data_IF_390668337963
#
_entry.id   IF_390668337963
#
_cell.length_a   1.000
_cell.length_b   1.000
_cell.length_c   1.000
_cell.angle_alpha   90.00
_cell.angle_beta   90.00
_cell.angle_gamma   90.00
#
_symmetry.space_group_name_H-M   'P 1'
#
loop_
_entity.id
_entity.type
_entity.pdbx_description
1 polymer ?
#
# COMPACT_ATOMS: atom_id res chain seq x y z
N UNK A 1 -30.50 55.01 -4.28
CA UNK A 1 -30.10 55.74 -4.86
C UNK A 1 -28.50 55.29 -5.36
N UNK A 2 -28.52 55.52 -6.74
CA UNK A 2 -27.28 55.52 -7.68
C UNK A 2 -26.72 54.54 -7.51
N UNK A 3 -25.99 53.44 -8.12
CA UNK A 3 -25.04 53.82 -9.13
C UNK A 3 -23.76 53.48 -9.26
N UNK A 4 -22.99 52.54 -9.79
CA UNK A 4 -21.65 52.66 -10.33
C UNK A 4 -20.49 53.20 -10.75
N UNK A 5 -19.43 52.51 -10.79
CA UNK A 5 -18.26 53.20 -11.18
C UNK A 5 -16.78 52.60 -10.42
N UNK A 6 -16.91 51.50 -10.90
CA UNK A 6 -15.41 51.39 -11.78
C UNK A 6 -13.42 51.42 -11.37
N UNK A 7 -12.92 50.48 -11.50
CA UNK A 7 -11.33 50.13 -11.96
C UNK A 7 -10.22 51.18 -10.90
N UNK A 8 -9.25 49.98 -10.87
CA UNK A 8 -8.17 49.93 -11.49
C UNK A 8 -7.32 48.98 -10.60
N UNK A 9 -6.24 47.84 -11.76
CA UNK A 9 -4.87 47.31 -10.96
C UNK A 9 -4.52 46.83 -10.03
N UNK A 10 -4.61 45.81 -10.23
CA UNK A 10 -3.44 44.52 -9.94
C UNK A 10 -2.81 43.45 -10.68
N UNK A 11 -2.22 43.64 -12.00
CA UNK A 11 -1.88 42.40 -12.72
C UNK A 11 -0.32 41.84 -12.05
N UNK A 12 -0.34 40.80 -11.22
CA UNK A 12 0.59 40.59 -10.98
C UNK A 12 0.32 39.05 -10.57
N UNK A 13 -0.15 38.15 -11.62
CA UNK A 13 0.29 36.40 -11.60
C UNK A 13 0.39 35.88 -12.99
N UNK A 14 1.24 37.20 -13.37
CA UNK A 14 1.89 36.53 -15.00
C UNK A 14 3.16 36.26 -14.88
N UNK A 15 3.81 35.95 -13.12
CA UNK A 15 5.04 35.83 -13.04
C UNK A 15 5.05 34.55 -12.12
N UNK A 16 4.74 33.42 -12.49
CA UNK A 16 5.49 32.07 -12.53
C UNK A 16 5.09 30.97 -13.36
N UNK A 17 5.63 31.38 -14.51
CA UNK A 17 6.17 30.54 -15.71
C UNK A 17 7.44 30.04 -15.32
N UNK A 18 7.89 29.73 -13.82
CA UNK A 18 9.52 29.12 -14.15
C UNK A 18 9.20 27.69 -14.25
N UNK A 19 9.84 27.77 -15.64
CA UNK A 19 9.38 25.99 -16.45
C UNK A 19 10.72 25.07 -15.57
N UNK A 20 9.97 24.23 -15.12
CA UNK A 20 10.40 22.95 -14.24
C UNK A 20 11.41 22.66 -15.73
N UNK A 21 12.38 22.16 -15.50
CA UNK A 21 12.87 21.42 -17.09
C UNK A 21 12.61 20.04 -16.75
N UNK A 22 11.19 19.62 -16.51
CA UNK A 22 10.89 18.24 -16.91
C UNK A 22 11.27 17.19 -17.94
N UNK A 23 11.57 18.25 -19.01
CA UNK A 23 11.57 17.90 -21.07
C UNK A 23 12.89 17.39 -20.60
N UNK A 24 13.91 18.14 -20.67
CA UNK A 24 15.52 17.99 -20.76
C UNK A 24 15.64 16.49 -19.80
N UNK A 25 15.06 16.40 -18.03
CA UNK A 25 15.18 15.48 -17.21
C UNK A 25 14.65 14.18 -18.29
N UNK A 26 13.86 14.06 -18.72
CA UNK A 26 12.94 12.90 -19.30
C UNK A 26 14.19 12.56 -20.41
N UNK A 27 14.78 13.36 -21.13
CA UNK A 27 15.23 12.98 -22.42
C UNK A 27 16.94 12.19 -21.58
N UNK A 28 17.42 12.92 -21.15
CA UNK A 28 18.44 12.30 -20.47
C UNK A 28 18.37 10.84 -20.13
N UNK A 29 17.25 10.74 -18.78
CA UNK A 29 16.61 9.10 -18.71
C UNK A 29 16.34 8.35 -20.01
N UNK A 30 15.83 8.97 -21.09
CA UNK A 30 15.89 8.00 -22.37
C UNK A 30 17.23 7.67 -22.56
N UNK A 31 17.91 8.78 -22.89
CA UNK A 31 19.33 8.16 -23.67
C UNK A 31 19.67 6.93 -22.69
N UNK A 32 20.30 7.15 -21.10
CA UNK A 32 20.45 6.15 -20.61
C UNK A 32 19.82 4.87 -19.87
N UNK A 33 18.69 5.22 -20.85
CA UNK A 33 17.48 3.10 -21.17
C UNK A 33 18.30 2.95 -22.36
N UNK A 34 18.53 3.52 -23.67
CA UNK A 34 18.90 3.04 -24.84
C UNK A 34 20.57 1.92 -24.52
N UNK A 35 21.31 2.78 -24.06
CA UNK A 35 22.67 2.11 -23.46
C UNK A 35 22.69 0.88 -22.84
N UNK A 36 21.27 0.19 -22.63
CA UNK A 36 21.36 -1.35 -21.87
C UNK A 36 20.56 -2.38 -22.84
N UNK A 37 20.24 -1.78 -24.21
CA UNK A 37 19.91 -2.69 -24.74
C UNK A 37 21.44 -3.56 -25.33
N UNK A 38 20.76 -4.72 -25.17
CA UNK A 38 22.43 -5.82 -25.48
C UNK A 38 22.63 -5.51 -27.00
N UNK A 39 23.39 -5.16 -28.00
CA UNK A 39 24.21 -5.43 -28.93
C UNK A 39 24.86 -6.33 -29.29
N UNK A 40 23.62 -6.95 -29.83
CA UNK A 40 23.36 -8.85 -31.12
C UNK A 40 25.06 -8.32 -32.16
N UNK A 41 26.31 -9.22 -32.62
CA UNK A 41 27.06 -9.18 -33.36
C UNK A 41 26.55 -8.60 -35.15
N UNK A 42 27.37 -7.87 -35.62
CA UNK A 42 26.84 -7.32 -36.66
C UNK A 42 27.23 -8.22 -37.95
N UNK A 43 26.09 -8.66 -38.89
CA UNK A 43 26.33 -9.37 -40.32
C UNK A 43 25.81 -8.39 -40.95
N UNK A 44 27.33 -7.92 -41.45
CA UNK A 44 27.46 -6.38 -42.67
C UNK A 44 26.19 -7.13 -43.96
N UNK A 45 25.59 -5.89 -44.09
CA UNK A 45 25.53 -5.61 -45.31
C UNK A 45 24.87 -3.73 -45.96
N UNK A 46 25.06 -3.09 -47.21
CA UNK A 46 25.42 -2.04 -47.07
C UNK A 46 24.33 -0.89 -47.31
N UNK A 47 24.16 0.35 -47.36
CA UNK A 47 23.45 1.48 -46.14
C UNK A 47 22.26 1.59 -46.51
N UNK A 48 21.13 1.79 -45.91
CA UNK A 48 19.96 2.50 -46.30
C UNK A 48 19.29 3.62 -44.71
N UNK A 49 19.28 4.54 -45.05
CA UNK A 49 18.77 5.69 -44.51
C UNK A 49 18.43 5.41 -42.96
N UNK A 50 19.25 6.45 -42.17
CA UNK A 50 18.80 6.89 -40.67
C UNK A 50 17.42 6.61 -40.51
N UNK A 51 17.11 5.21 -39.86
CA UNK A 51 16.09 4.95 -39.47
C UNK A 51 15.86 5.29 -37.73
N UNK A 52 14.76 6.49 -37.33
CA UNK A 52 14.33 6.99 -36.35
C UNK A 52 14.01 5.80 -34.88
N UNK A 53 14.82 5.71 -33.99
CA UNK A 53 14.59 4.60 -32.91
C UNK A 53 12.87 4.10 -33.21
N UNK A 54 12.52 2.62 -33.33
CA UNK A 54 11.40 2.63 -33.18
C UNK A 54 10.40 3.45 -32.13
N UNK A 55 9.53 3.76 -32.53
CA UNK A 55 8.53 4.83 -31.91
C UNK A 55 7.54 3.41 -31.14
N UNK A 56 8.03 2.99 -30.36
CA UNK A 56 7.08 2.08 -29.04
C UNK A 56 6.17 2.48 -28.64
N UNK A 57 4.92 2.25 -29.60
CA UNK A 57 3.53 2.79 -29.07
C UNK A 57 3.42 2.58 -27.54
N UNK A 58 3.41 4.39 -26.77
CA UNK A 58 2.86 4.74 -26.12
C UNK A 58 1.53 4.18 -25.47
N UNK A 59 1.21 2.96 -25.02
CA UNK A 59 -0.05 2.74 -24.51
C UNK A 59 -0.44 3.72 -23.21
N UNK A 60 -2.11 3.62 -23.12
CA UNK A 60 -1.94 4.57 -22.16
C UNK A 60 -2.17 3.50 -21.15
N UNK A 61 -1.18 3.22 -20.07
CA UNK A 61 -1.47 2.52 -18.88
C UNK A 61 -2.43 2.78 -17.81
N UNK A 62 -3.90 2.29 -17.48
CA UNK A 62 -4.82 3.01 -16.49
C UNK A 62 -4.33 2.11 -15.50
N UNK A 63 -4.53 2.59 -14.35
CA UNK A 63 -4.22 2.39 -13.09
C UNK A 63 -5.46 1.65 -12.75
N UNK A 64 -5.84 0.92 -12.01
CA UNK A 64 -6.84 0.49 -11.40
C UNK A 64 -6.87 0.95 -10.10
N UNK A 65 -7.85 1.60 -9.38
CA UNK A 65 -8.31 1.71 -7.98
C UNK A 65 -8.78 0.61 -7.13
N UNK A 66 -7.91 -0.33 -6.88
CA UNK A 66 -8.13 -1.75 -5.79
C UNK A 66 -8.83 -1.26 -4.62
N UNK A 67 -10.19 -1.63 -4.52
CA UNK A 67 -11.65 -0.80 -3.13
C UNK A 67 -11.74 -2.70 -2.74
N UNK A 68 -12.53 -1.87 -1.47
CA UNK A 68 -13.21 -3.52 -0.73
C UNK A 68 -13.89 -4.24 -1.81
N UNK A 69 -14.58 -2.97 -3.07
CA UNK A 69 -15.78 -3.35 -3.71
C UNK A 69 -15.32 -3.93 -5.03
N UNK A 70 -14.48 -4.30 -5.56
CA UNK A 70 -13.68 -4.80 -6.58
C UNK A 70 -12.53 -5.67 -6.53
N UNK A 71 -11.78 -5.57 -5.60
CA UNK A 71 -10.42 -6.88 -5.30
C UNK A 71 -10.40 -8.11 -5.50
N UNK A 72 -11.87 -8.42 -5.21
CA UNK A 72 -11.79 -9.82 -5.54
C UNK A 72 -11.86 -9.79 -7.51
N UNK A 73 -12.79 -9.28 -7.74
CA UNK A 73 -13.31 -9.45 -9.22
C UNK A 73 -11.70 -8.74 -9.92
N UNK A 74 -10.76 -8.06 -9.45
CA UNK A 74 -9.81 -7.30 -10.12
C UNK A 74 -8.75 -9.01 -10.29
N UNK A 75 -8.71 -9.48 -8.99
CA UNK A 75 -7.52 -10.49 -8.91
C UNK A 75 -8.13 -11.95 -9.27
N UNK A 76 -9.49 -11.97 -9.75
CA UNK A 76 -9.90 -12.61 -9.67
C UNK A 76 -9.09 -14.33 -10.79
N UNK A 77 -9.05 -15.17 -10.56
CA UNK A 77 -8.59 -16.05 -11.80
C UNK A 77 -8.74 -15.94 -13.17
N UNK A 78 -7.65 -15.86 -13.98
CA UNK A 78 -8.09 -15.34 -15.32
C UNK A 78 -8.34 -16.81 -16.76
N UNK A 79 -8.67 -16.55 -17.57
CA UNK A 79 -9.08 -17.97 -18.81
C UNK A 79 -7.71 -17.93 -19.28
N UNK A 80 -7.71 -19.33 -19.66
CA UNK A 80 -6.15 -19.97 -20.32
C UNK A 80 -5.67 -19.09 -21.23
N UNK A 81 -6.43 -17.79 -22.17
CA UNK A 81 -6.43 -17.33 -23.40
C UNK A 81 -5.99 -15.95 -23.19
N UNK A 82 -6.44 -15.45 -21.61
CA UNK A 82 -6.26 -14.01 -21.13
C UNK A 82 -4.39 -13.60 -21.51
N UNK A 83 -4.80 -12.59 -21.69
CA UNK A 83 -2.83 -11.23 -22.24
C UNK A 83 -1.71 -11.68 -20.68
N UNK A 84 -0.48 -11.55 -20.91
CA UNK A 84 0.14 -11.87 -19.82
C UNK A 84 -0.13 -10.64 -18.70
N UNK A 85 -0.48 -9.12 -19.55
CA UNK A 85 -0.79 -8.15 -18.99
C UNK A 85 -1.71 -8.63 -17.72
N UNK A 86 -2.96 -9.50 -18.20
CA UNK A 86 -4.03 -9.63 -17.11
C UNK A 86 -3.81 -10.87 -16.07
N UNK A 87 -2.48 -11.47 -16.21
CA UNK A 87 -1.71 -12.61 -15.12
C UNK A 87 -1.04 -12.07 -14.19
N UNK A 88 -0.46 -10.66 -14.84
CA UNK A 88 0.78 -9.73 -13.32
C UNK A 88 -0.22 -8.47 -13.45
N UNK A 89 -0.02 -8.62 -11.88
CA UNK A 89 -0.39 -7.49 -11.05
C UNK A 89 0.39 -6.79 -10.47
N UNK A 90 0.87 -5.60 -10.37
CA UNK A 90 1.68 -4.50 -9.62
C UNK A 90 0.70 -3.62 -8.74
N UNK A 91 0.74 -4.10 -7.70
CA UNK A 91 -0.23 -3.05 -7.10
C UNK A 91 0.95 -1.87 -5.83
N UNK A 92 0.90 -0.92 -6.23
CA UNK A 92 1.13 -0.09 -4.87
C UNK A 92 0.03 0.12 -3.81
N UNK A 93 0.61 -0.09 -2.43
CA UNK A 93 -0.30 -0.09 -1.65
C UNK A 93 0.72 1.44 -1.16
N UNK A 94 -0.40 2.64 -0.71
CA UNK A 94 -0.06 3.95 -0.22
C UNK A 94 -0.58 4.19 1.05
N UNK A 95 -0.32 4.95 1.89
CA UNK A 95 -1.11 5.31 3.19
C UNK A 95 -1.58 6.98 2.84
N UNK A 96 -1.45 7.42 2.35
CA UNK A 96 -1.76 8.92 2.27
C UNK A 96 -0.88 9.68 2.93
N UNK A 97 -1.48 10.68 3.45
CA UNK A 97 -0.96 11.31 4.59
C UNK A 97 -0.85 10.66 5.92
N UNK A 98 -1.88 9.52 7.00
CA UNK A 98 -2.48 9.30 7.98
C UNK A 98 -1.74 8.47 7.93
N UNK A 99 -2.25 7.35 7.31
CA UNK A 99 -1.75 5.64 7.61
C UNK A 99 0.28 5.64 7.28
N UNK A 100 0.55 6.53 6.45
CA UNK A 100 1.83 6.70 6.27
C UNK A 100 2.44 7.48 7.50
N UNK A 101 2.19 7.96 8.23
CA UNK A 101 2.89 9.12 8.84
C UNK A 101 3.12 9.85 8.19
N UNK A 102 3.15 10.39 7.33
CA UNK A 102 3.18 11.83 6.39
C UNK A 102 4.52 11.21 6.06
N UNK A 103 4.73 10.30 5.26
CA UNK A 103 6.26 10.00 4.65
C UNK A 103 5.69 8.69 3.38
N UNK A 104 4.57 9.38 3.06
CA UNK A 104 4.57 8.27 1.88
C UNK A 104 4.25 9.06 0.24
N UNK A 105 4.92 10.45 0.26
CA UNK A 105 5.07 11.54 -0.46
C UNK A 105 6.00 11.29 -1.54
N UNK A 106 7.61 10.99 -1.63
CA UNK A 106 8.64 11.00 -1.86
C UNK A 106 8.19 8.92 -2.58
N UNK A 107 7.16 8.46 -1.96
CA UNK A 107 6.83 7.08 -3.03
C UNK A 107 5.76 6.83 -3.99
N UNK A 108 4.91 8.06 -3.29
CA UNK A 108 3.74 8.06 -3.99
C UNK A 108 4.07 9.11 -5.58
N UNK A 109 4.70 9.81 -5.33
CA UNK A 109 5.72 10.63 -6.57
C UNK A 109 6.83 9.69 -7.32
N UNK A 110 7.51 8.79 -6.54
CA UNK A 110 7.84 7.70 -7.60
C UNK A 110 7.01 6.57 -8.51
N UNK A 111 5.81 6.75 -7.84
CA UNK A 111 5.08 5.33 -8.53
C UNK A 111 4.64 6.12 -9.10
N UNK A 112 3.55 7.87 -9.17
CA UNK A 112 3.27 8.25 -10.48
C UNK A 112 4.51 8.28 -11.89
N UNK A 113 5.24 9.09 -11.34
CA UNK A 113 6.51 8.91 -12.35
C UNK A 113 6.79 7.57 -12.72
N UNK A 114 6.63 6.23 -12.09
CA UNK A 114 7.18 4.97 -13.05
C UNK A 114 5.77 4.81 -14.47
N UNK A 115 4.80 5.57 -14.12
CA UNK A 115 3.48 5.10 -14.78
C UNK A 115 4.19 4.75 -16.20
N UNK A 116 4.42 6.12 -16.70
CA UNK A 116 4.88 6.23 -18.32
C UNK A 116 6.21 5.17 -18.35
N UNK A 117 6.84 4.67 -17.61
CA UNK A 117 8.02 3.77 -17.57
C UNK A 117 7.08 2.58 -18.22
N UNK A 118 6.14 1.58 -17.38
CA UNK A 118 5.47 0.76 -17.66
C UNK A 118 4.62 0.87 -19.06
N UNK A 119 3.86 1.94 -19.40
CA UNK A 119 3.41 2.49 -20.62
C UNK A 119 4.20 2.42 -21.91
N UNK A 120 5.67 2.25 -21.83
CA UNK A 120 6.35 1.74 -22.74
C UNK A 120 7.01 0.22 -23.16
N UNK A 121 6.48 -0.74 -22.18
CA UNK A 121 6.55 -2.18 -22.21
C UNK A 121 5.43 -2.49 -21.75
N UNK A 122 5.40 -3.60 -23.18
CA UNK A 122 4.41 -4.41 -23.71
C UNK A 122 4.36 -5.39 -22.93
N UNK A 123 5.31 -5.80 -22.24
CA UNK A 123 5.55 -6.75 -21.18
C UNK A 123 4.97 -6.54 -19.87
N UNK A 124 4.76 -5.60 -19.39
CA UNK A 124 4.53 -4.30 -18.07
C UNK A 124 2.96 -5.10 -17.47
N UNK A 125 3.03 -5.29 -16.27
CA UNK A 125 1.82 -5.94 -15.61
C UNK A 125 0.83 -4.91 -15.53
N UNK A 126 -0.25 -5.41 -15.29
CA UNK A 126 -1.02 -4.39 -15.02
C UNK A 126 -1.10 -3.58 -13.76
N UNK A 127 -1.36 -2.42 -13.40
CA UNK A 127 -1.26 -1.39 -12.47
C UNK A 127 -2.18 -1.03 -12.10
N UNK A 128 -1.75 -0.96 -10.56
CA UNK A 128 -3.05 -0.75 -9.59
C UNK A 128 -2.68 -0.15 -8.57
N UNK A 129 -3.48 0.37 -7.40
CA UNK A 129 -3.71 1.34 -6.48
C UNK A 129 -4.50 1.13 -4.95
N UNK A 130 -3.75 0.45 -4.23
CA UNK A 130 -4.83 0.49 -2.96
C UNK A 130 -4.53 1.80 -2.01
N UNK A 131 -5.47 2.29 -2.03
CA UNK A 131 -5.04 3.83 -0.78
C UNK A 131 -5.69 3.10 0.62
N UNK A 132 -4.86 2.94 1.63
CA UNK A 132 -4.99 2.80 2.99
C UNK A 132 -5.41 3.93 3.74
N UNK A 133 -5.79 4.72 3.06
CA UNK A 133 -6.41 6.22 3.95
C UNK A 133 -7.86 6.12 3.69
N UNK A 134 -8.07 5.66 2.43
CA UNK A 134 -9.44 5.18 1.82
C UNK A 134 -10.30 3.65 2.24
N UNK A 135 -9.77 3.15 1.75
CA UNK A 135 -9.79 1.55 1.76
C UNK A 135 -9.37 0.79 3.25
N UNK A 136 -9.10 1.41 3.77
CA UNK A 136 -8.53 1.11 5.18
C UNK A 136 -8.92 -0.47 6.06
N UNK A 137 -10.22 -0.78 5.45
CA UNK A 137 -10.73 -2.19 5.98
C UNK A 137 -9.61 -2.95 4.77
N UNK A 138 -9.93 -3.08 3.42
CA UNK A 138 -9.05 -3.68 2.49
C UNK A 138 -7.49 -4.00 3.00
N UNK A 139 -6.79 -2.95 3.52
CA UNK A 139 -5.44 -3.07 4.28
C UNK A 139 -5.22 -3.72 5.17
N UNK A 140 -6.79 -3.65 5.97
CA UNK A 140 -6.85 -4.89 7.37
C UNK A 140 -6.55 -5.83 7.29
N UNK A 141 -7.67 -6.43 6.11
CA UNK A 141 -7.60 -7.94 5.20
C UNK A 141 -6.90 -8.22 5.03
N UNK A 142 -5.98 -7.62 3.99
CA UNK A 142 -4.52 -8.12 3.14
C UNK A 142 -3.71 -8.00 4.22
N UNK A 143 -3.51 -7.50 5.32
CA UNK A 143 -2.31 -7.08 6.37
C UNK A 143 -1.72 -5.98 5.87
N UNK A 144 -1.73 -4.76 5.09
CA UNK A 144 -1.09 -3.80 4.11
C UNK A 144 -0.66 -3.09 4.78
N UNK A 145 0.89 -3.47 4.90
CA UNK A 145 1.41 -1.68 5.50
C UNK A 145 1.94 -0.70 4.21
N UNK A 146 1.65 0.59 4.53
CA UNK A 146 2.31 1.42 3.32
C UNK A 146 3.77 2.24 3.76
N UNK A 147 4.40 2.14 2.79
CA UNK A 147 4.35 2.01 1.24
C UNK A 147 4.60 0.78 1.36
N UNK A 148 4.15 0.10 0.57
CA UNK A 148 4.69 -1.36 -0.22
C UNK A 148 4.19 -1.44 -1.91
N UNK A 149 5.09 -2.32 -2.65
CA UNK A 149 4.16 -2.90 -3.54
C UNK A 149 4.37 -4.53 -3.53
N UNK A 150 3.31 -4.82 -3.98
CA UNK A 150 2.41 -6.06 -4.24
C UNK A 150 2.85 -6.49 -5.76
N UNK A 151 3.18 -7.63 -6.25
CA UNK A 151 3.52 -8.60 -7.14
C UNK A 151 2.47 -9.52 -7.14
N UNK A 152 1.16 -9.75 -7.30
CA UNK A 152 0.38 -10.55 -8.29
C UNK A 152 1.08 -11.00 -9.31
N UNK A 153 0.92 -12.72 -9.21
CA UNK A 153 0.54 -13.79 -9.98
C UNK A 153 -0.68 -14.19 -10.32
N UNK A 154 -1.71 -14.02 -11.30
CA UNK A 154 -2.74 -14.43 -10.82
C UNK A 154 -3.06 -15.96 -11.97
N UNK A 155 -3.31 -16.62 -11.14
CA UNK A 155 -3.57 -18.21 -11.71
C UNK A 155 -4.97 -17.79 -12.86
N UNK A 156 -4.39 -19.04 -13.53
CA UNK A 156 -5.47 -19.62 -14.96
C UNK A 156 -6.41 -20.04 -14.03
N UNK A 157 -7.79 -19.86 -14.25
CA UNK A 157 -8.97 -20.26 -13.78
C UNK A 157 -9.06 -22.24 -13.78
N UNK A 158 -9.41 -22.66 -12.91
CA UNK A 158 -8.83 -23.84 -12.34
C UNK A 158 -10.24 -25.14 -13.73
N UNK A 159 -9.42 -25.64 -14.47
CA UNK A 159 -10.81 -26.91 -15.00
C UNK A 159 -11.53 -27.36 -14.12
N UNK A 160 -13.08 -27.92 -14.63
CA UNK A 160 -13.84 -28.46 -13.43
C UNK A 160 -13.30 -29.65 -13.38
N UNK A 161 -13.36 -29.59 -11.91
CA UNK A 161 -12.54 -30.88 -11.07
C UNK A 161 -11.10 -31.12 -10.63
N UNK A 162 -10.46 -29.34 -11.06
CA UNK A 162 -9.05 -29.71 -10.36
C UNK A 162 -8.87 -28.14 -9.43
N UNK A 163 -7.84 -28.93 -8.10
CA UNK A 163 -7.99 -27.61 -7.14
C UNK A 163 -7.53 -26.40 -7.72
N UNK A 164 -8.28 -24.92 -7.30
CA UNK A 164 -7.80 -24.00 -7.72
C UNK A 164 -6.19 -23.64 -7.51
N UNK A 165 -5.54 -23.00 -8.42
CA UNK A 165 -4.32 -22.75 -8.36
C UNK A 165 -3.85 -21.22 -7.34
N UNK A 166 -3.14 -21.69 -6.56
CA UNK A 166 -2.79 -20.61 -5.62
C UNK A 166 -2.10 -19.47 -6.57
N UNK A 167 -2.16 -18.42 -5.69
CA UNK A 167 -1.52 -17.05 -6.33
C UNK A 167 -0.81 -16.48 -5.87
N UNK A 168 0.13 -16.63 -6.28
CA UNK A 168 1.61 -16.30 -5.77
C UNK A 168 1.61 -14.66 -6.07
N UNK A 169 1.58 -13.93 -4.39
CA UNK A 169 2.21 -12.64 -4.30
C UNK A 169 3.18 -12.57 -3.41
N UNK A 170 4.22 -11.51 -4.18
CA UNK A 170 5.39 -10.85 -3.53
C UNK A 170 5.62 -9.63 -3.04
N UNK A 171 5.53 -9.58 -1.64
CA UNK A 171 5.67 -8.10 -1.08
C UNK A 171 7.03 -7.45 -1.07
N UNK A 172 7.10 -6.10 -1.62
CA UNK A 172 8.91 -5.96 -2.24
C UNK A 172 8.10 -4.12 -0.52
N UNK A 173 9.14 -4.47 0.10
CA UNK A 173 9.54 -2.98 0.70
C UNK A 173 9.67 -1.46 -0.38
N UNK A 174 9.33 -0.68 -0.18
CA UNK A 174 9.78 0.48 -0.36
C UNK A 174 10.25 1.29 0.67
N UNK A 175 11.55 2.15 -0.04
CA UNK A 175 12.06 2.63 0.44
C UNK A 175 11.57 4.54 0.43
N UNK A 176 11.14 5.17 1.57
CA UNK A 176 10.54 6.04 1.74
C UNK A 176 11.07 6.99 1.20
N UNK A 177 12.36 7.41 1.64
CA UNK A 177 13.00 8.67 1.80
C UNK A 177 13.60 8.14 -0.07
N UNK A 178 13.68 7.33 -0.43
CA UNK A 178 14.64 7.36 -1.78
C UNK A 178 14.62 6.41 -2.67
N UNK A 179 13.55 5.98 -2.95
CA UNK A 179 12.90 5.81 -4.11
C UNK A 179 12.25 6.19 -5.30
N UNK A 180 12.89 5.81 -6.28
CA UNK A 180 12.55 6.23 -7.48
C UNK A 180 11.42 5.64 -8.63
N UNK A 181 11.14 6.53 -9.91
CA UNK A 181 10.21 5.71 -10.57
C UNK A 181 10.98 4.40 -11.58
N UNK A 182 12.63 4.47 -11.43
CA UNK A 182 13.36 4.02 -12.12
C UNK A 182 13.15 2.40 -11.21
N UNK A 183 13.42 2.86 -9.71
CA UNK A 183 13.42 1.33 -8.57
C UNK A 183 12.01 0.55 -8.85
N UNK A 184 11.19 1.37 -9.31
CA UNK A 184 9.40 0.68 -8.87
C UNK A 184 9.56 0.12 -10.53
N UNK A 185 9.93 0.17 -11.56
CA UNK A 185 10.30 0.12 -12.78
C UNK A 185 11.24 -1.07 -13.04
N UNK A 186 11.93 -1.37 -12.06
CA UNK A 186 12.87 -2.41 -12.41
C UNK A 186 12.38 -3.33 -11.14
N UNK A 187 10.91 -3.30 -10.45
CA UNK A 187 10.30 -4.49 -10.24
C UNK A 187 10.11 -5.54 -11.26
N UNK A 188 9.55 -4.95 -12.07
CA UNK A 188 9.55 -5.80 -13.27
C UNK A 188 10.71 -5.89 -14.20
N UNK A 189 11.18 -4.62 -14.60
CA UNK A 189 12.16 -5.54 -16.10
C UNK A 189 13.25 -6.11 -15.46
N UNK A 190 13.75 -5.63 -14.07
CA UNK A 190 14.69 -6.65 -13.81
C UNK A 190 13.79 -8.16 -12.67
N UNK A 191 13.06 -7.83 -12.99
CA UNK A 191 12.14 -9.28 -12.09
C UNK A 191 12.44 -9.27 -10.64
N UNK A 192 12.73 -7.91 -10.39
CA UNK A 192 13.45 -8.46 -8.31
C UNK A 192 11.99 -8.68 -7.81
N UNK A 193 11.14 -8.93 -7.84
CA UNK A 193 10.22 -9.76 -7.26
C UNK A 193 10.11 -11.26 -7.17
N UNK A 194 11.13 -11.57 -8.14
CA UNK A 194 11.64 -13.16 -7.65
C UNK A 194 12.82 -13.22 -6.92
N UNK A 195 13.34 -12.32 -6.40
CA UNK A 195 14.08 -12.20 -5.32
C UNK A 195 13.80 -12.57 -3.73
N UNK A 196 12.33 -11.94 -3.90
CA UNK A 196 11.49 -11.94 -2.45
C UNK A 196 10.60 -13.38 -2.57
N UNK A 197 10.62 -14.28 -1.43
CA UNK A 197 10.08 -15.78 -1.52
C UNK A 197 8.24 -14.71 -1.77
N UNK A 198 7.34 -15.87 -2.60
CA UNK A 198 6.37 -15.37 -2.48
C UNK A 198 5.66 -15.68 -0.85
N UNK A 199 4.54 -14.83 -0.62
CA UNK A 199 4.28 -14.45 0.74
C UNK A 199 2.57 -15.73 0.79
N UNK A 200 3.53 -16.45 1.97
CA UNK A 200 2.95 -17.72 2.37
C UNK A 200 2.10 -17.07 3.96
N UNK A 201 0.90 -17.65 4.02
CA UNK A 201 0.70 -18.10 5.42
C UNK A 201 -0.34 -17.52 5.77
N UNK A 202 -1.47 -17.68 7.07
CA UNK A 202 -2.67 -17.35 7.34
C UNK A 202 -3.68 -16.53 6.96
N UNK A 203 -2.73 -15.04 6.81
CA UNK A 203 -3.37 -13.97 6.36
C UNK A 203 -3.30 -13.88 4.74
N UNK A 204 -2.26 -14.71 3.84
CA UNK A 204 -2.55 -14.46 2.66
C UNK A 204 -3.81 -14.58 2.18
N UNK A 205 -4.05 -13.26 1.35
CA UNK A 205 -5.39 -12.52 0.92
C UNK A 205 -6.59 -13.34 -0.16
N UNK A 206 -5.80 -14.41 -0.40
CA UNK A 206 -6.49 -14.98 -1.31
C UNK A 206 -6.52 -16.59 -1.08
N UNK A 207 -5.83 -17.20 -0.68
CA UNK A 207 -5.24 -18.95 -1.14
C UNK A 207 -5.19 -18.88 0.70
N UNK A 208 -4.75 -18.11 1.98
CA UNK A 208 -4.30 -18.16 3.33
C UNK A 208 -5.76 -18.95 3.93
N UNK A 209 -5.64 -19.67 4.82
CA UNK A 209 -5.87 -20.43 5.43
C UNK A 209 -7.59 -19.18 6.05
N UNK A 210 -7.29 -18.23 6.50
CA UNK A 210 -8.42 -17.28 6.95
C UNK A 210 -9.36 -16.85 5.65
N UNK A 211 -8.36 -16.71 4.56
CA UNK A 211 -9.58 -16.14 2.94
C UNK A 211 -10.23 -17.64 2.92
N UNK A 212 -9.58 -18.68 2.68
CA UNK A 212 -10.39 -19.64 2.25
C UNK A 212 -11.86 -20.18 3.00
N UNK A 213 -12.01 -19.78 4.57
CA UNK A 213 -13.26 -19.43 4.87
C UNK A 213 -13.73 -18.04 5.21
N UNK A 214 -13.42 -17.33 4.49
CA UNK A 214 -13.93 -15.81 4.57
C UNK A 214 -13.55 -15.48 6.46
N UNK A 215 -13.11 -15.41 6.90
CA UNK A 215 -12.82 -14.67 8.22
C UNK A 215 -11.46 -14.01 7.68
N UNK A 216 -10.49 -13.87 7.21
CA UNK A 216 -9.73 -12.82 6.43
C UNK A 216 -10.80 -11.15 6.63
N UNK A 217 -12.18 -11.44 5.95
CA UNK A 217 -12.85 -10.31 5.96
C UNK A 217 -13.02 -9.83 7.00
N UNK A 218 -14.15 -10.55 8.33
CA UNK A 218 -14.34 -10.20 9.45
C UNK A 218 -12.85 -9.96 10.37
N UNK A 219 -11.83 -10.80 10.35
CA UNK A 219 -10.73 -10.45 10.53
C UNK A 219 -10.43 -8.82 10.40
N UNK A 220 -10.57 -8.53 9.15
CA UNK A 220 -10.12 -7.21 9.27
C UNK A 220 -11.03 -6.13 9.02
N UNK A 221 -12.03 -6.38 9.49
CA UNK A 221 -12.70 -5.17 10.68
C UNK A 221 -12.79 -5.03 11.89
N UNK A 222 -12.64 -6.24 12.58
CA UNK A 222 -11.71 -6.71 13.60
C UNK A 222 -10.77 -5.42 13.86
N UNK A 223 -9.44 -5.51 13.21
CA UNK A 223 -8.08 -5.25 13.04
C UNK A 223 -8.54 -3.52 12.96
N UNK A 224 -9.31 -3.03 11.85
CA UNK A 224 -9.79 -1.80 11.46
C UNK A 224 -9.75 -1.38 12.75
N UNK A 225 -11.04 -2.01 13.34
CA UNK A 225 -12.02 -1.23 14.56
C UNK A 225 -11.00 -1.05 15.78
N UNK A 226 -10.19 -2.15 15.88
CA UNK A 226 -9.26 -2.15 17.15
C UNK A 226 -8.32 -0.61 16.96
N UNK A 227 -7.81 -0.54 15.38
CA UNK A 227 -6.71 0.34 14.73
C UNK A 227 -7.55 1.51 15.32
N UNK A 228 -8.69 1.30 15.29
CA UNK A 228 -9.44 2.60 15.58
C UNK A 228 -9.10 3.57 17.00
N UNK A 229 -8.86 2.67 18.21
CA UNK A 229 -9.20 2.98 19.25
C UNK A 229 -7.58 3.37 19.85
N UNK A 230 -7.75 5.19 20.02
CA UNK A 230 -6.73 5.63 20.51
C UNK A 230 -5.73 5.18 21.40
N UNK A 231 -4.60 5.23 21.54
CA UNK A 231 -3.65 4.32 22.91
C UNK A 231 -4.17 4.98 24.08
N UNK A 232 -4.40 5.77 24.30
CA UNK A 232 -4.73 6.59 25.72
C UNK A 232 -6.09 5.62 26.23
N UNK A 233 -6.99 5.04 25.58
CA UNK A 233 -8.16 4.69 25.53
C UNK A 233 -7.54 3.31 26.41
N UNK A 234 -6.98 2.79 25.36
CA UNK A 234 -6.78 1.39 25.78
C UNK A 234 -6.01 1.22 27.58
N UNK A 235 -4.96 2.13 27.51
CA UNK A 235 -4.07 2.83 28.96
C UNK A 235 -5.22 2.84 29.74
N UNK A 236 -6.39 3.36 29.78
CA UNK A 236 -7.81 4.11 30.71
C UNK A 236 -8.29 2.54 30.82
N UNK A 237 -8.49 1.89 29.69
CA UNK A 237 -9.03 0.32 30.37
C UNK A 237 -8.50 -0.40 30.94
N UNK A 238 -6.95 -0.78 30.61
CA UNK A 238 -6.28 -1.61 31.76
C UNK A 238 -6.03 -1.31 32.99
N UNK A 239 -6.11 0.69 33.31
CA UNK A 239 -6.19 1.29 34.50
C UNK A 239 -7.61 1.14 35.02
N UNK A 240 -8.58 0.80 34.81
CA UNK A 240 -10.26 0.47 35.71
C UNK A 240 -10.19 -1.47 35.95
N UNK A 241 -9.50 -2.12 34.81
CA UNK A 241 -9.78 -3.94 34.89
C UNK A 241 -8.65 -3.39 36.13
N UNK A 242 -7.46 -3.05 35.89
CA UNK A 242 -6.08 -3.17 37.55
C UNK A 242 -6.64 -2.89 38.64
N UNK A 243 -7.34 -1.38 38.74
CA UNK A 243 -8.20 -1.05 39.76
C UNK A 243 -9.41 -1.71 39.94
N UNK A 244 -9.68 -2.83 39.38
CA UNK A 244 -11.54 -3.67 39.13
C UNK A 244 -10.43 -4.55 40.47
N UNK A 245 -9.05 -5.30 39.81
CA UNK A 245 -8.99 -6.22 40.91
C UNK A 245 -8.31 -6.11 41.67
N UNK A 246 -7.37 -5.02 42.20
CA UNK A 246 -7.12 -5.02 43.19
C UNK A 246 -8.21 -4.52 44.14
N UNK A 247 -9.45 -3.53 43.86
CA UNK A 247 -10.45 -3.22 44.78
C UNK A 247 -10.84 -4.52 45.04
N UNK A 248 -11.16 -5.50 44.66
CA UNK A 248 -11.55 -6.77 44.83
C UNK A 248 -10.77 -7.46 45.61
N UNK A 249 -9.55 -7.71 45.83
CA UNK A 249 -8.31 -8.29 46.47
C UNK A 249 -7.99 -7.37 48.17
N UNK A 250 -8.24 -6.27 48.17
CA UNK A 250 -8.01 -5.53 49.07
C UNK A 250 -9.43 -5.13 50.03
N UNK A 251 -10.50 -5.64 49.41
CA UNK A 251 -11.88 -5.61 50.03
C UNK A 251 -12.06 -6.58 51.11
N UNK A 252 -11.47 -7.83 51.08
CA UNK A 252 -11.38 -8.49 52.39
C UNK A 252 -10.27 -8.34 53.48
N UNK A 253 -9.30 -7.88 52.87
CA UNK A 253 -8.04 -6.85 54.19
C UNK A 253 -8.53 -6.48 54.87
N UNK A 254 -8.83 -4.95 53.97
CA UNK A 254 -9.42 -4.15 54.68
C UNK A 254 -10.35 -3.73 55.46
N UNK A 255 -11.67 -5.02 55.24
CA UNK A 255 -12.56 -5.45 56.32
C UNK A 255 -11.94 -6.29 57.31
N UNK A 256 -11.08 -7.13 57.29
CA UNK A 256 -10.81 -7.65 58.43
C UNK A 256 -9.88 -7.12 59.19
N UNK A 257 -9.29 -5.84 58.89
CA UNK A 257 -8.40 -4.95 59.19
C UNK A 257 -9.22 -3.57 60.17
N UNK A 258 -9.93 -3.18 59.65
CA UNK A 258 -11.12 -2.48 60.24
C UNK A 258 -11.44 -3.15 61.54
N UNK A 259 -12.16 -4.75 61.41
CA UNK A 259 -12.48 -5.33 62.44
C UNK A 259 -11.79 -5.66 63.49
N UNK A 260 -10.43 -5.42 63.02
CA UNK A 260 -9.29 -5.96 63.90
C UNK A 260 -9.20 -4.41 64.93
N UNK A 261 -9.23 -3.74 64.34
CA UNK A 261 -8.85 -1.69 64.27
C UNK A 261 -10.36 -1.39 65.72
N UNK A 262 -11.49 -2.00 65.50
CA UNK A 262 -12.83 -1.80 65.79
C UNK A 262 -13.27 -2.81 67.41
N UNK A 263 -12.32 -3.60 67.44
CA UNK A 263 -12.29 -4.89 68.33
C UNK A 263 -10.86 -4.88 69.43
N UNK A 264 -10.17 -3.56 69.50
CA UNK A 264 -10.00 -3.06 70.06
C UNK A 264 -10.19 -2.38 71.42
N UNK A 265 -10.30 -3.05 72.45
CA UNK A 265 -10.72 -2.29 73.83
C UNK A 265 -10.06 -1.15 74.62
N UNK A 266 -11.00 -0.17 74.54
CA UNK A 266 -10.26 1.04 75.54
C UNK A 266 -10.53 0.06 76.60
N UNK A 267 -9.04 -0.23 77.37
CA UNK A 267 -8.34 0.45 78.36
C UNK A 267 -8.47 1.48 79.22
N UNK A 268 -9.44 1.69 80.05
CA UNK A 268 -9.65 2.68 80.67
C UNK A 268 -8.55 2.46 82.01
N UNK A 269 -7.75 3.11 81.80
CA UNK A 269 -6.66 3.08 83.50
C UNK A 269 -6.75 4.74 83.97
N UNK A 270 -7.54 4.44 85.00
CA UNK A 270 -7.72 5.56 86.08
C UNK A 270 -6.83 5.48 87.15
N UNK A 271 -6.15 6.71 87.46
CA UNK A 271 -5.55 7.13 88.54
C UNK A 271 -4.86 8.66 88.05
#
# INVERSE_FOLDING_TARGET
MRLSSTLVLLPALAAAQNQFPFAEQLQGLIEKAKSFLPTAPAVATPPEQSAAPPVVPKRKKDVASVKLSNWQSLLAPVPADASQEAREWLVYVTGGNKTCFGRCGPADKAWNESIPLFATDLTSPSLGVLDCEKEAILCSIWSAGAPSLWYFQIPVAPEAEQPKPATSIHTLHVNVTTVTAEDIYKVHSEKRWEKVPAYEGAFHPMDGWLAQYGLNVVIGYIVFGIGQVPSWLMMVGISFISRSMMSRRLGPQQQQQQRRAAAAPQAAGTQ
#
